data_IF_721562599861
#
_entry.id   IF_721562599861
#
_cell.length_a   1.000
_cell.length_b   1.000
_cell.length_c   1.000
_cell.angle_alpha   90.00
_cell.angle_beta   90.00
_cell.angle_gamma   90.00
#
_symmetry.space_group_name_H-M   'P 1'
#
loop_
_entity.id
_entity.type
_entity.pdbx_description
1 polymer ?
#
# COMPACT_ATOMS: atom_id res chain seq x y z
N UNK A 1 -41.08 23.19 -47.25
CA UNK A 1 -40.03 22.94 -47.78
C UNK A 1 -38.84 23.25 -47.15
N UNK A 2 -37.86 22.56 -46.27
CA UNK A 2 -36.44 22.95 -45.81
C UNK A 2 -35.70 21.56 -45.15
N UNK A 3 -35.27 21.06 -46.17
CA UNK A 3 -34.10 19.81 -45.48
C UNK A 3 -33.48 20.33 -44.71
N UNK A 4 -33.33 20.40 -43.47
CA UNK A 4 -31.95 20.37 -42.85
C UNK A 4 -31.39 18.80 -42.34
N UNK A 5 -30.22 18.82 -43.56
CA UNK A 5 -29.45 17.57 -42.98
C UNK A 5 -28.55 17.56 -41.60
N UNK A 6 -28.97 16.89 -40.97
CA UNK A 6 -27.95 16.43 -39.45
C UNK A 6 -26.92 15.99 -40.32
N UNK A 7 -25.47 17.01 -40.49
CA UNK A 7 -24.46 16.05 -40.31
C UNK A 7 -23.74 15.86 -38.72
N UNK A 8 -23.46 14.73 -38.40
CA UNK A 8 -22.71 14.20 -37.40
C UNK A 8 -21.39 15.36 -37.01
N UNK A 9 -21.13 15.59 -35.93
CA UNK A 9 -19.72 16.01 -36.25
C UNK A 9 -19.03 14.98 -35.04
N UNK A 10 -18.37 14.10 -34.91
CA UNK A 10 -17.61 13.51 -34.39
C UNK A 10 -16.48 14.05 -34.09
N UNK A 11 -16.51 14.64 -32.50
CA UNK A 11 -15.46 15.06 -31.96
C UNK A 11 -14.38 14.06 -31.62
N UNK A 12 -13.78 13.41 -31.53
CA UNK A 12 -12.42 12.52 -31.35
C UNK A 12 -11.42 13.76 -30.52
N UNK A 13 -12.06 13.36 -29.37
CA UNK A 13 -10.28 14.56 -28.63
C UNK A 13 -9.50 13.70 -28.03
N UNK A 14 -8.22 14.04 -28.68
CA UNK A 14 -7.10 12.90 -27.79
C UNK A 14 -6.24 14.20 -27.11
N UNK A 15 -5.52 13.84 -26.51
CA UNK A 15 -5.06 14.49 -25.27
C UNK A 15 -4.64 16.06 -25.39
N UNK A 16 -4.67 16.93 -24.81
CA UNK A 16 -4.17 18.68 -25.11
C UNK A 16 -2.86 18.27 -25.22
N UNK A 17 -1.38 18.08 -25.66
CA UNK A 17 -0.96 18.69 -25.33
C UNK A 17 0.41 20.29 -25.15
N UNK A 18 -0.06 20.23 -24.22
CA UNK A 18 0.39 21.84 -23.71
C UNK A 18 2.10 22.11 -24.47
N UNK A 19 2.30 22.70 -25.63
CA UNK A 19 3.45 22.44 -25.81
C UNK A 19 3.65 24.53 -24.99
N UNK A 20 5.29 24.18 -24.69
CA UNK A 20 5.69 25.55 -24.12
C UNK A 20 7.05 25.21 -25.17
N UNK A 21 7.23 26.17 -26.24
CA UNK A 21 8.17 26.99 -27.13
C UNK A 21 8.49 27.86 -26.15
N UNK A 22 9.82 27.43 -26.13
CA UNK A 22 11.06 28.19 -25.50
C UNK A 22 12.81 27.91 -26.44
N UNK A 23 13.21 28.71 -27.15
CA UNK A 23 14.28 28.94 -27.67
C UNK A 23 15.78 27.89 -27.38
N UNK A 24 16.15 27.42 -28.03
CA UNK A 24 17.73 26.70 -28.58
C UNK A 24 18.91 27.43 -27.71
N UNK A 25 19.62 26.58 -26.76
CA UNK A 25 21.21 26.52 -26.43
C UNK A 25 21.76 25.26 -26.15
N UNK A 26 22.36 24.99 -27.13
CA UNK A 26 23.48 23.94 -26.71
C UNK A 26 23.50 22.51 -26.83
N UNK A 27 23.46 22.10 -28.23
CA UNK A 27 23.84 20.87 -28.84
C UNK A 27 24.43 19.72 -27.82
N UNK A 28 24.74 18.76 -27.08
CA UNK A 28 24.98 17.46 -27.17
C UNK A 28 24.22 16.32 -27.41
N UNK A 29 24.26 16.43 -28.50
CA UNK A 29 23.85 14.76 -28.75
C UNK A 29 24.32 13.19 -28.55
N UNK A 30 23.73 12.99 -27.16
CA UNK A 30 23.95 11.56 -26.55
C UNK A 30 23.17 10.81 -27.76
N UNK A 31 24.33 10.19 -28.19
CA UNK A 31 23.92 8.63 -29.26
C UNK A 31 23.14 7.28 -28.46
N UNK A 32 22.33 7.16 -28.33
CA UNK A 32 21.41 5.93 -27.72
C UNK A 32 21.96 4.66 -28.74
N UNK A 33 22.75 3.90 -27.89
CA UNK A 33 23.54 2.25 -28.92
C UNK A 33 22.55 1.63 -27.65
N UNK A 34 21.75 0.53 -28.29
CA UNK A 34 21.31 -0.40 -27.61
C UNK A 34 22.36 -1.70 -26.97
N UNK A 35 21.34 -2.50 -26.34
CA UNK A 35 22.91 -3.55 -25.18
C UNK A 35 23.92 -3.52 -24.67
N UNK A 36 24.04 -3.26 -23.18
CA UNK A 36 25.02 -3.60 -22.53
C UNK A 36 23.91 -4.00 -20.98
N UNK A 37 24.04 -5.64 -20.81
CA UNK A 37 23.52 -5.97 -19.53
C UNK A 37 25.07 -5.41 -18.84
N UNK A 38 24.54 -4.45 -18.27
CA UNK A 38 25.83 -3.79 -17.36
C UNK A 38 25.27 -3.46 -16.12
N UNK A 39 25.76 -3.82 -14.80
CA UNK A 39 25.94 -4.28 -14.07
C UNK A 39 24.75 -3.19 -12.84
N UNK A 40 23.64 -3.46 -12.69
CA UNK A 40 22.78 -2.19 -11.70
C UNK A 40 23.03 -1.29 -11.61
N UNK A 41 23.36 0.12 -11.60
CA UNK A 41 23.73 1.46 -10.90
C UNK A 41 23.44 1.12 -9.65
N UNK A 42 24.39 1.43 -8.80
CA UNK A 42 24.31 1.52 -7.55
C UNK A 42 23.17 2.47 -6.75
N UNK A 43 22.09 1.94 -7.06
CA UNK A 43 20.84 2.67 -6.31
C UNK A 43 20.91 2.91 -5.24
N UNK A 44 21.21 3.91 -4.63
CA UNK A 44 21.22 4.19 -3.64
C UNK A 44 20.26 5.49 -2.97
N UNK A 45 19.79 6.03 -3.69
CA UNK A 45 18.99 7.11 -3.05
C UNK A 45 17.16 7.06 -3.88
N UNK A 46 15.91 7.01 -3.57
CA UNK A 46 15.06 7.04 -4.04
C UNK A 46 14.78 8.00 -5.48
N UNK A 47 15.54 9.20 -5.97
CA UNK A 47 15.84 9.68 -6.85
C UNK A 47 16.66 9.14 -8.46
N UNK A 48 16.99 8.04 -7.99
CA UNK A 48 17.78 7.30 -8.99
C UNK A 48 17.18 6.20 -9.31
N UNK A 49 16.01 6.12 -9.04
CA UNK A 49 14.30 5.29 -9.49
C UNK A 49 13.68 5.86 -10.07
N UNK A 50 13.28 7.25 -9.77
CA UNK A 50 12.07 8.06 -10.21
C UNK A 50 12.41 8.32 -11.65
N UNK A 51 11.20 7.87 -11.82
CA UNK A 51 11.45 8.19 -13.41
C UNK A 51 10.22 9.52 -13.80
N UNK A 52 9.44 10.09 -12.53
CA UNK A 52 8.24 10.94 -12.95
C UNK A 52 8.66 12.45 -12.68
N UNK A 53 8.86 13.18 -13.83
CA UNK A 53 8.99 14.92 -13.75
C UNK A 53 7.97 15.66 -12.52
N UNK A 54 8.48 15.50 -11.27
CA UNK A 54 7.24 16.25 -10.33
C UNK A 54 7.30 17.64 -10.99
N UNK A 55 6.26 18.27 -10.44
CA UNK A 55 6.19 19.94 -10.37
C UNK A 55 6.70 20.33 -9.27
N UNK A 56 7.98 21.71 -9.36
CA UNK A 56 8.41 22.33 -8.50
C UNK A 56 7.29 22.43 -6.95
N UNK A 57 6.40 22.23 -7.00
CA UNK A 57 5.53 22.79 -6.34
C UNK A 57 5.43 21.72 -5.13
N UNK A 58 5.55 20.69 -5.70
CA UNK A 58 5.29 18.93 -5.46
C UNK A 58 6.42 18.57 -4.40
N UNK A 59 7.22 19.63 -4.65
CA UNK A 59 9.02 19.34 -3.32
C UNK A 59 9.00 20.07 -2.37
N UNK A 60 9.34 19.78 -1.23
CA UNK A 60 9.29 20.65 -0.17
C UNK A 60 10.32 19.85 0.55
N UNK A 61 11.40 20.26 0.75
CA UNK A 61 12.50 19.78 1.42
C UNK A 61 13.09 20.72 2.73
N UNK A 62 13.19 20.54 3.58
CA UNK A 62 13.16 20.26 5.24
C UNK A 62 14.74 20.53 5.49
N UNK A 63 15.64 21.57 5.21
CA UNK A 63 16.75 21.65 5.35
C UNK A 63 17.44 21.40 6.60
N UNK A 64 16.77 21.06 7.37
CA UNK A 64 16.99 20.94 9.17
C UNK A 64 17.64 19.67 8.76
N UNK A 65 17.34 18.46 8.31
CA UNK A 65 17.54 17.01 8.50
C UNK A 65 18.19 16.27 6.84
N UNK A 66 18.52 17.06 6.23
CA UNK A 66 19.35 16.39 4.68
C UNK A 66 20.09 15.57 5.23
N UNK A 67 20.50 14.76 4.45
CA UNK A 67 21.53 13.34 4.64
C UNK A 67 22.81 14.11 4.74
N UNK A 68 23.38 14.86 4.48
CA UNK A 68 24.86 15.51 4.99
C UNK A 68 24.89 16.81 6.19
N UNK A 69 23.29 16.87 6.89
CA UNK A 69 23.01 18.07 7.26
C UNK A 69 24.05 18.34 8.79
N UNK A 70 24.09 19.54 9.43
CA UNK A 70 24.12 19.51 10.74
C UNK A 70 23.08 18.84 11.92
N UNK A 71 21.90 18.91 11.63
CA UNK A 71 21.06 18.55 12.78
C UNK A 71 20.62 16.39 13.03
N UNK A 72 21.42 15.91 12.09
CA UNK A 72 21.38 13.87 12.20
C UNK A 72 19.96 14.11 11.50
N UNK A 73 19.35 12.88 11.63
CA UNK A 73 18.18 12.43 10.85
C UNK A 73 16.97 12.65 11.58
N UNK A 74 16.04 12.70 11.30
CA UNK A 74 14.32 13.01 12.01
C UNK A 74 14.38 11.46 12.57
N UNK A 75 14.66 11.51 13.58
CA UNK A 75 14.51 9.74 14.33
C UNK A 75 13.08 9.79 15.16
N UNK A 76 12.59 10.99 15.97
CA UNK A 76 11.76 11.03 17.26
C UNK A 76 10.09 11.13 16.63
N UNK A 77 9.25 10.95 16.65
CA UNK A 77 7.82 11.24 16.56
C UNK A 77 7.63 12.59 16.78
N UNK A 78 7.75 12.99 18.48
CA UNK A 78 8.12 14.39 18.80
C UNK A 78 8.69 15.89 17.66
N UNK A 79 9.71 15.06 16.99
CA UNK A 79 10.25 16.20 16.33
C UNK A 79 9.73 16.44 15.34
N UNK A 80 8.92 15.36 14.59
CA UNK A 80 8.27 15.89 13.95
C UNK A 80 7.23 16.39 13.98
N UNK A 81 6.59 16.06 14.92
CA UNK A 81 5.71 17.18 14.90
C UNK A 81 6.07 18.56 15.21
N UNK A 82 7.02 18.64 15.84
CA UNK A 82 7.40 19.91 16.40
C UNK A 82 8.11 20.59 15.16
N UNK A 83 8.15 19.85 13.91
CA UNK A 83 8.51 20.92 12.92
C UNK A 83 7.62 21.86 12.22
N UNK A 84 6.05 20.70 12.24
CA UNK A 84 5.41 21.28 11.59
C UNK A 84 4.31 22.25 12.25
N UNK A 85 4.53 22.35 13.46
CA UNK A 85 4.20 23.82 14.54
C UNK A 85 5.07 25.06 14.15
N UNK A 86 6.27 25.01 13.22
CA UNK A 86 7.11 26.26 12.58
C UNK A 86 6.35 26.97 11.98
N UNK A 87 5.81 28.09 12.17
CA UNK A 87 4.41 28.78 11.37
C UNK A 87 4.97 28.74 10.04
N UNK A 88 6.16 28.89 9.76
CA UNK A 88 6.71 29.47 8.59
C UNK A 88 7.19 27.80 7.66
N UNK A 89 6.90 26.77 8.24
CA UNK A 89 6.59 25.13 7.34
C UNK A 89 5.10 24.69 6.94
N UNK A 90 4.79 25.18 8.23
CA UNK A 90 2.97 25.14 8.35
C UNK A 90 2.25 26.10 6.99
N UNK A 91 2.97 27.49 6.87
CA UNK A 91 2.16 27.98 6.07
C UNK A 91 3.08 27.81 4.50
N UNK A 92 3.78 27.37 4.39
CA UNK A 92 4.76 26.78 3.12
C UNK A 92 3.65 25.73 2.87
N UNK A 93 3.67 24.72 3.29
CA UNK A 93 2.61 23.23 3.16
C UNK A 93 1.56 23.75 3.20
N UNK A 94 0.69 24.46 3.12
CA UNK A 94 -0.49 24.92 3.36
C UNK A 94 -0.48 25.42 2.03
N UNK A 95 0.13 26.87 1.14
CA UNK A 95 0.17 27.05 0.33
C UNK A 95 0.34 26.28 -0.76
N UNK A 96 1.32 25.16 -0.90
CA UNK A 96 0.96 23.96 -1.60
C UNK A 96 0.18 22.97 -1.41
N UNK A 97 -0.31 23.00 -0.64
CA UNK A 97 -2.32 22.59 -0.85
C UNK A 97 -2.85 23.08 -1.61
N UNK A 98 -2.70 24.42 -1.19
CA UNK A 98 -4.01 25.08 -2.04
C UNK A 98 -3.74 25.08 -3.36
N UNK A 99 -3.03 25.04 -3.59
CA UNK A 99 -2.32 24.87 -5.15
C UNK A 99 -2.81 23.94 -5.61
N UNK A 100 -3.05 22.76 -5.27
CA UNK A 100 -3.76 21.55 -6.11
C UNK A 100 -4.67 21.43 -5.53
N UNK A 101 -5.09 21.98 -4.50
CA UNK A 101 -6.39 21.89 -4.48
C UNK A 101 -7.58 22.66 -5.38
N UNK A 102 -7.22 24.11 -5.79
CA UNK A 102 -7.71 24.58 -6.18
C UNK A 102 -7.79 24.53 -8.00
N UNK A 103 -6.77 23.81 -8.45
CA UNK A 103 -6.63 23.09 -9.38
C UNK A 103 -7.60 21.76 -9.68
N UNK A 104 -8.12 21.61 -8.91
CA UNK A 104 -9.19 20.49 -9.42
C UNK A 104 -11.05 21.17 -9.10
N UNK A 105 -11.16 20.33 -9.89
CA UNK A 105 -12.56 20.69 -10.35
C UNK A 105 -13.43 19.91 -9.45
N UNK A 106 -13.18 18.82 -9.12
CA UNK A 106 -13.91 17.73 -7.99
C UNK A 106 -12.72 17.08 -7.02
N UNK A 107 -12.49 17.76 -6.11
CA UNK A 107 -11.15 17.33 -4.60
C UNK A 107 -12.56 15.95 -4.12
N UNK A 108 -11.77 14.61 -4.32
CA UNK A 108 -12.21 13.40 -3.58
C UNK A 108 -11.81 13.30 -2.61
N UNK A 109 -10.58 13.52 -2.18
CA UNK A 109 -9.89 13.25 -0.69
C UNK A 109 -8.41 13.27 -1.25
N UNK A 110 -7.38 12.35 -0.33
CA UNK A 110 -6.06 12.79 -0.08
C UNK A 110 -6.01 11.45 0.09
N UNK A 111 -4.08 10.79 -0.73
CA UNK A 111 -4.03 9.55 -0.06
C UNK A 111 -2.44 10.20 0.57
N UNK A 112 -1.96 9.87 1.84
CA UNK A 112 -0.87 10.21 2.37
C UNK A 112 -0.36 8.77 2.61
N UNK A 113 1.36 9.03 1.88
CA UNK A 113 2.38 8.12 2.13
C UNK A 113 3.46 8.93 3.37
N UNK A 114 3.63 8.02 4.38
CA UNK A 114 4.42 8.70 5.34
C UNK A 114 4.73 7.02 5.92
N UNK A 115 6.10 7.69 6.24
CA UNK A 115 6.70 6.27 7.19
C UNK A 115 6.54 6.47 8.65
N UNK A 116 6.17 4.93 9.40
CA UNK A 116 5.95 4.58 10.47
C UNK A 116 6.90 5.00 11.45
N UNK A 117 7.93 4.62 11.20
CA UNK A 117 8.99 4.10 11.97
C UNK A 117 10.22 4.74 12.43
N UNK A 118 10.52 6.20 12.02
CA UNK A 118 11.00 6.96 12.28
C UNK A 118 10.05 8.36 12.60
N UNK A 119 10.87 9.92 12.93
CA UNK A 119 10.44 10.71 13.17
C UNK A 119 8.87 11.46 12.01
N UNK A 120 9.39 10.81 10.76
CA UNK A 120 8.42 11.03 9.67
C UNK A 120 7.04 10.83 9.89
N UNK A 121 7.29 10.38 11.10
CA UNK A 121 5.55 9.59 11.56
C UNK A 121 5.04 10.33 12.30
N UNK A 122 5.42 11.29 13.27
CA UNK A 122 4.73 12.76 13.31
C UNK A 122 4.37 13.52 12.69
N UNK A 123 5.66 13.90 11.32
CA UNK A 123 5.45 14.69 10.57
C UNK A 123 3.91 14.28 9.75
N UNK A 124 3.75 12.92 9.70
CA UNK A 124 2.31 12.13 8.81
C UNK A 124 1.26 12.43 9.65
N UNK A 125 1.32 12.43 11.13
CA UNK A 125 0.68 12.41 12.17
C UNK A 125 -0.56 14.02 11.95
N UNK A 126 1.01 14.95 12.15
CA UNK A 126 0.22 16.30 11.86
C UNK A 126 -0.03 16.89 10.63
N UNK A 127 0.50 16.04 9.44
CA UNK A 127 -0.26 16.45 8.15
C UNK A 127 -1.53 15.46 8.23
N UNK A 128 -1.65 14.91 8.61
CA UNK A 128 -3.59 13.87 8.41
C UNK A 128 -4.01 14.92 9.28
N UNK A 129 -3.93 14.99 10.69
CA UNK A 129 -4.63 16.54 11.34
C UNK A 129 -5.22 17.87 10.63
N UNK A 130 -4.10 18.39 9.85
CA UNK A 130 -4.31 19.93 9.11
C UNK A 130 -5.36 19.15 8.15
N UNK A 131 -4.82 18.35 7.43
CA UNK A 131 -5.75 17.84 6.72
C UNK A 131 -7.38 17.34 6.66
N UNK A 132 -7.22 17.17 8.16
CA UNK A 132 -8.99 16.58 8.58
C UNK A 132 -9.55 18.04 9.34
N UNK A 133 -8.74 18.79 9.84
CA UNK A 133 -9.35 20.34 10.03
C UNK A 133 -9.75 21.01 8.55
N UNK A 134 -8.77 21.36 7.77
CA UNK A 134 -9.22 21.78 6.57
C UNK A 134 -10.06 21.09 5.68
N UNK A 135 -9.77 20.14 5.67
CA UNK A 135 -11.22 19.18 4.57
C UNK A 135 -11.55 17.85 5.22
N UNK A 136 -12.45 18.23 6.71
CA UNK A 136 -12.96 17.39 6.74
C UNK A 136 -14.12 16.02 6.36
N UNK A 137 -14.58 16.75 5.34
CA UNK A 137 -15.61 16.36 4.52
C UNK A 137 -14.86 15.41 3.42
N UNK A 138 -13.91 15.37 2.99
CA UNK A 138 -12.80 14.35 1.95
C UNK A 138 -12.68 12.98 2.75
N UNK A 139 -12.26 12.07 1.50
CA UNK A 139 -11.99 11.09 2.08
C UNK A 139 -9.82 10.96 2.26
N UNK A 140 -9.83 10.62 3.53
CA UNK A 140 -8.09 10.59 3.79
C UNK A 140 -7.87 9.05 3.82
N UNK A 141 -6.99 8.61 2.84
CA UNK A 141 -6.86 7.13 2.77
C UNK A 141 -5.03 7.42 3.45
N UNK A 142 -4.83 6.68 4.60
CA UNK A 142 -3.10 6.71 4.98
C UNK A 142 -2.48 5.20 4.55
N UNK A 143 -1.55 5.19 4.09
CA UNK A 143 -0.55 4.09 3.70
C UNK A 143 0.44 4.40 4.98
N UNK A 144 0.46 3.78 5.59
CA UNK A 144 1.86 3.95 6.76
C UNK A 144 3.34 2.83 6.15
N UNK A 145 3.94 3.20 5.86
CA UNK A 145 5.11 2.72 4.99
C UNK A 145 6.15 2.12 6.68
N UNK A 146 6.49 1.00 6.38
CA UNK A 146 8.34 0.20 7.39
C UNK A 146 8.77 -0.08 6.40
N UNK A 147 10.03 0.42 6.15
CA UNK A 147 10.76 -0.76 5.52
C UNK A 147 11.47 -2.15 6.20
N UNK A 148 11.72 -2.95 5.30
CA UNK A 148 12.45 -4.43 5.84
C UNK A 148 13.31 -3.68 6.85
N UNK A 149 12.99 -4.40 7.97
CA UNK A 149 13.77 -4.40 9.07
C UNK A 149 15.51 -5.08 9.14
N UNK A 150 16.68 -4.66 9.42
CA UNK A 150 17.83 -5.15 9.46
C UNK A 150 17.91 -6.34 10.97
N UNK A 151 18.40 -7.46 10.84
CA UNK A 151 18.17 -8.27 11.47
C UNK A 151 19.49 -7.83 12.92
N UNK A 152 20.95 -6.64 12.55
CA UNK A 152 21.62 -6.58 12.72
C UNK A 152 21.31 -5.27 13.14
N UNK A 153 20.48 -4.69 13.57
CA UNK A 153 20.50 -3.37 14.31
C UNK A 153 20.39 -3.59 15.26
N UNK A 154 20.96 -1.79 16.47
CA UNK A 154 20.86 -1.66 17.63
C UNK A 154 19.67 -2.04 18.56
N UNK A 155 19.26 -2.65 19.34
CA UNK A 155 17.74 -2.65 19.97
C UNK A 155 17.37 -1.48 20.81
N UNK A 156 18.72 -0.45 20.86
CA UNK A 156 17.39 0.99 21.03
C UNK A 156 17.18 1.44 19.70
N UNK A 157 17.32 1.39 18.76
CA UNK A 157 16.76 1.50 17.73
C UNK A 157 15.74 1.03 17.34
N UNK A 158 15.39 -0.21 17.17
CA UNK A 158 14.54 -1.21 16.92
C UNK A 158 13.00 -0.80 18.21
N UNK A 159 13.26 0.06 19.78
CA UNK A 159 12.60 0.48 20.46
C UNK A 159 11.59 2.10 19.86
N UNK A 160 12.79 2.70 19.40
CA UNK A 160 12.46 3.87 18.97
C UNK A 160 11.88 3.98 17.52
N UNK A 161 11.97 2.93 17.32
CA UNK A 161 10.98 2.65 15.67
C UNK A 161 9.52 1.67 16.30
N UNK A 162 9.58 1.39 17.11
CA UNK A 162 8.23 0.59 18.04
C UNK A 162 7.24 1.99 18.47
N UNK A 163 7.92 2.56 18.97
CA UNK A 163 7.58 4.23 19.59
C UNK A 163 6.51 4.40 19.00
N UNK A 164 7.46 5.47 17.63
CA UNK A 164 6.91 5.85 16.50
C UNK A 164 6.26 5.26 16.02
N UNK A 165 5.73 3.70 15.60
CA UNK A 165 5.03 2.65 14.90
C UNK A 165 4.03 3.04 15.86
N UNK A 166 3.84 3.32 16.92
CA UNK A 166 2.52 2.93 17.78
C UNK A 166 1.41 4.05 17.70
N UNK A 167 2.62 5.15 17.96
CA UNK A 167 1.97 6.78 17.82
C UNK A 167 1.74 7.12 16.44
N UNK A 168 2.60 6.77 15.98
CA UNK A 168 2.37 7.06 14.50
C UNK A 168 0.46 6.24 13.79
N UNK A 169 0.16 4.73 14.20
CA UNK A 169 -0.96 3.90 13.86
C UNK A 169 -2.04 4.60 14.83
N UNK A 170 -1.68 5.22 16.02
CA UNK A 170 -2.52 5.71 16.89
C UNK A 170 -3.56 7.36 16.60
N UNK A 171 -2.62 8.25 15.80
CA UNK A 171 -2.80 9.64 15.85
C UNK A 171 -3.24 9.42 14.33
N UNK A 172 -2.93 8.52 13.10
CA UNK A 172 -3.00 8.25 11.73
C UNK A 172 -4.65 8.01 11.94
N UNK A 173 -4.63 6.69 12.66
CA UNK A 173 -6.08 6.22 12.97
C UNK A 173 -7.15 7.43 12.95
N UNK A 174 -6.46 8.35 14.19
CA UNK A 174 -7.78 9.21 14.75
C UNK A 174 -7.93 10.12 13.41
N UNK A 175 -7.23 10.73 12.66
CA UNK A 175 -7.54 11.34 11.44
C UNK A 175 -7.84 11.23 10.12
N UNK A 176 -7.85 9.80 9.78
CA UNK A 176 -7.56 9.10 8.73
C UNK A 176 -9.06 8.76 8.91
N UNK A 177 -9.91 8.70 7.21
CA UNK A 177 -10.64 7.95 6.94
C UNK A 177 -10.27 6.59 7.08
N UNK A 178 -9.21 5.84 6.50
CA UNK A 178 -8.82 4.66 6.61
C UNK A 178 -7.15 4.62 6.50
N UNK A 179 -6.52 3.69 7.48
CA UNK A 179 -5.68 3.63 7.88
C UNK A 179 -5.20 1.97 6.95
N UNK A 180 -3.87 1.69 6.33
CA UNK A 180 -3.09 0.91 6.39
C UNK A 180 -1.76 1.01 6.27
N UNK A 181 -1.32 0.30 7.10
CA UNK A 181 0.42 -0.31 7.78
C UNK A 181 0.42 -1.48 6.41
N UNK A 182 2.23 -0.63 6.20
CA UNK A 182 2.54 -1.39 4.68
C UNK A 182 4.00 -1.51 5.38
N UNK A 183 4.40 -2.81 4.55
CA UNK A 183 5.50 -3.36 5.01
C UNK A 183 6.09 -4.72 4.52
N UNK A 184 7.18 -4.89 4.53
CA UNK A 184 7.84 -6.79 3.88
C UNK A 184 8.43 -7.30 4.48
N UNK A 185 8.84 -6.31 5.99
CA UNK A 185 9.30 -6.73 7.26
C UNK A 185 8.35 -8.04 7.84
N UNK A 186 8.85 -9.44 8.36
CA UNK A 186 8.17 -10.36 9.05
C UNK A 186 7.27 -9.63 10.31
N UNK A 187 7.62 -8.65 10.93
CA UNK A 187 7.19 -8.50 12.08
C UNK A 187 7.15 -6.74 12.26
N UNK A 188 6.87 -5.93 12.52
CA UNK A 188 6.59 -4.68 13.24
C UNK A 188 6.89 -4.60 14.77
N UNK A 189 7.29 -5.40 15.41
CA UNK A 189 7.82 -5.87 17.03
C UNK A 189 8.61 -5.53 16.64
N UNK A 190 9.42 -5.57 18.31
CA UNK A 190 11.07 -5.13 18.80
C UNK A 190 11.80 -6.16 17.85
N UNK A 191 11.43 -7.11 17.96
CA UNK A 191 12.22 -8.47 17.44
C UNK A 191 12.30 -8.67 15.83
N UNK A 192 12.89 -8.15 14.71
CA UNK A 192 13.07 -8.44 13.39
C UNK A 192 12.68 -9.84 13.30
N UNK A 193 11.92 -10.05 12.21
CA UNK A 193 11.59 -11.92 11.70
C UNK A 193 11.82 -11.24 10.17
N UNK A 194 11.72 -13.08 9.30
CA UNK A 194 12.49 -12.89 8.18
C UNK A 194 11.80 -11.91 7.16
N UNK A 195 11.48 -11.31 5.99
CA UNK A 195 11.17 -10.70 5.24
C UNK A 195 10.06 -11.88 4.79
N UNK A 196 8.75 -10.97 3.78
CA UNK A 196 7.95 -11.63 3.40
C UNK A 196 8.56 -11.97 1.82
N UNK A 197 8.42 -13.38 1.90
CA UNK A 197 8.95 -14.15 0.49
C UNK A 197 7.47 -14.32 -0.69
N UNK A 198 7.67 -14.18 -1.47
CA UNK A 198 6.84 -14.58 -2.99
C UNK A 198 7.04 -15.78 -3.62
N UNK A 199 6.85 -16.25 -4.26
CA UNK A 199 7.41 -17.15 -4.60
C UNK A 199 7.97 -17.71 -5.44
N UNK A 200 7.33 -16.67 -7.01
CA UNK A 200 8.55 -16.04 -8.09
C UNK A 200 9.44 -14.89 -8.41
N UNK A 201 8.93 -14.36 -6.83
CA UNK A 201 10.42 -13.22 -7.11
C UNK A 201 10.98 -13.08 -5.88
N UNK A 202 12.67 -12.91 -6.38
CA UNK A 202 13.57 -13.42 -5.58
C UNK A 202 14.31 -11.65 -5.85
N UNK A 203 13.67 -10.52 -4.44
CA UNK A 203 13.63 -9.69 -4.07
C UNK A 203 14.86 -9.34 -3.05
N UNK A 204 15.73 -8.51 -3.72
CA UNK A 204 16.83 -8.17 -1.74
C UNK A 204 16.28 -7.31 -1.27
N UNK A 205 15.79 -7.81 -0.01
CA UNK A 205 14.82 -6.98 0.84
C UNK A 205 15.71 -5.56 1.78
N UNK A 206 17.18 -6.00 1.87
CA UNK A 206 18.12 -4.83 2.13
C UNK A 206 17.84 -3.35 1.12
N UNK A 207 17.25 -3.59 -0.46
CA UNK A 207 17.57 -2.65 -0.88
C UNK A 207 16.17 -2.26 -1.63
N UNK A 208 15.66 -0.51 -0.75
CA UNK A 208 14.54 -0.21 -0.76
C UNK A 208 14.05 -0.24 -2.39
N UNK A 209 14.84 0.18 -3.28
CA UNK A 209 14.28 -0.16 -4.40
C UNK A 209 13.32 -1.62 -4.75
N UNK A 210 14.01 -2.41 -4.16
CA UNK A 210 13.07 -3.76 -4.71
C UNK A 210 11.90 -3.76 -3.76
N UNK A 211 11.67 -3.26 -2.30
CA UNK A 211 10.78 -3.49 -1.75
C UNK A 211 9.76 -2.72 -2.03
N UNK A 212 10.38 -1.32 -2.01
CA UNK A 212 9.01 -0.33 -2.39
C UNK A 212 8.45 -0.59 -3.93
N UNK A 213 9.19 -1.43 -5.00
CA UNK A 213 8.47 -1.67 -6.48
C UNK A 213 7.20 -3.07 -5.91
N UNK A 214 7.46 -3.46 -5.03
CA UNK A 214 6.17 -4.46 -4.39
C UNK A 214 5.42 -3.97 -4.07
N UNK A 215 5.76 -3.02 -3.07
CA UNK A 215 4.41 -2.50 -1.96
C UNK A 215 3.61 -1.60 -3.13
N UNK A 216 4.48 -0.63 -3.90
CA UNK A 216 4.12 -0.08 -4.98
C UNK A 216 3.53 -0.41 -6.18
N UNK A 217 3.35 -2.20 -6.53
CA UNK A 217 2.66 -2.94 -7.37
C UNK A 217 1.03 -3.54 -6.75
N UNK A 218 1.16 -3.69 -5.30
CA UNK A 218 0.37 -3.83 -4.23
C UNK A 218 -0.91 -2.33 -4.33
N UNK A 219 -0.18 -1.33 -4.23
CA UNK A 219 -1.00 0.16 -3.89
C UNK A 219 -1.63 0.36 -5.02
N UNK A 220 -0.83 0.27 -6.47
CA UNK A 220 -1.68 0.60 -7.76
C UNK A 220 -2.87 -0.10 -8.02
N UNK A 221 -2.75 -1.50 -7.46
CA UNK A 221 -3.64 -2.39 -7.57
C UNK A 221 -4.82 -2.12 -6.80
N UNK A 222 -4.15 -1.95 -5.56
CA UNK A 222 -5.78 -1.93 -4.16
C UNK A 222 -6.28 -0.31 -4.43
N UNK A 223 -5.48 0.49 -4.51
CA UNK A 223 -5.96 2.18 -5.11
C UNK A 223 -7.30 2.04 -6.47
N UNK A 224 -6.76 0.87 -7.74
CA UNK A 224 -8.02 1.31 -8.57
C UNK A 224 -9.57 1.71 -8.26
N UNK A 225 -10.00 1.24 -7.20
CA UNK A 225 -11.46 1.01 -6.83
C UNK A 225 -12.16 2.34 -7.08
N UNK A 226 -11.39 3.63 -6.15
CA UNK A 226 -11.87 4.65 -6.36
C UNK A 226 -11.09 5.03 -8.26
N UNK A 227 -10.37 5.14 -8.94
CA UNK A 227 -9.74 5.34 -9.73
C UNK A 227 -10.39 5.11 -10.92
N UNK A 228 -11.04 4.35 -11.32
CA UNK A 228 -11.91 3.50 -12.07
C UNK A 228 -13.45 4.29 -12.61
N UNK A 229 -13.64 4.50 -13.44
CA UNK A 229 -14.88 4.75 -14.22
C UNK A 229 -16.01 4.55 -14.21
N UNK A 230 -15.69 2.62 -14.04
CA UNK A 230 -16.71 1.90 -13.69
C UNK A 230 -17.53 1.88 -12.40
N UNK A 231 -16.76 2.09 -11.46
CA UNK A 231 -16.58 2.34 -10.20
C UNK A 231 -17.27 4.02 -9.53
N UNK A 232 -18.92 3.88 -8.97
CA UNK A 232 -19.64 4.53 -8.47
C UNK A 232 -19.11 5.28 -7.34
N UNK A 233 -18.28 4.80 -6.47
CA UNK A 233 -18.07 4.93 -5.36
C UNK A 233 -16.54 5.98 -4.89
N UNK A 234 -16.38 7.39 -4.04
CA UNK A 234 -15.89 8.23 -3.70
C UNK A 234 -14.94 7.76 -2.41
N UNK A 235 -13.43 8.00 -2.87
CA UNK A 235 -12.49 7.58 -1.92
C UNK A 235 -13.15 7.68 -0.31
N UNK A 236 -14.33 8.72 -0.19
CA UNK A 236 -14.32 8.33 0.93
C UNK A 236 -15.75 6.65 1.20
N UNK A 237 -16.78 6.75 0.60
CA UNK A 237 -17.03 5.33 0.29
C UNK A 237 -16.55 3.98 0.32
N UNK A 238 -15.39 4.45 -0.41
CA UNK A 238 -14.00 3.10 -0.24
C UNK A 238 -13.92 2.92 1.25
N UNK A 239 -13.37 3.84 1.80
CA UNK A 239 -12.85 3.95 3.10
C UNK A 239 -14.08 3.29 3.93
N UNK A 240 -15.11 3.88 4.14
CA UNK A 240 -16.17 3.78 4.65
C UNK A 240 -16.69 1.93 4.51
N UNK A 241 -17.05 1.46 3.59
CA UNK A 241 -17.09 0.40 3.37
C UNK A 241 -16.23 -1.05 4.02
N UNK A 242 -15.32 -0.38 4.45
CA UNK A 242 -13.88 -1.03 5.32
C UNK A 242 -13.67 -0.93 6.81
N UNK A 243 -14.34 0.18 7.03
CA UNK A 243 -13.73 0.72 8.36
C UNK A 243 -15.20 1.22 9.28
N UNK A 244 -15.86 0.08 9.07
CA UNK A 244 -17.31 0.68 10.00
C UNK A 244 -17.34 -0.38 11.82
N UNK A 245 -18.52 0.00 12.09
CA UNK A 245 -17.77 0.08 13.94
C UNK A 245 -16.64 -0.04 14.51
N UNK A 246 -16.18 1.60 14.36
CA UNK A 246 -15.31 2.00 14.70
C UNK A 246 -13.62 1.45 14.44
N UNK A 247 -14.10 0.24 13.65
CA UNK A 247 -12.22 -0.11 12.94
C UNK A 247 -11.77 0.67 12.14
N UNK A 248 -10.71 1.44 11.54
CA UNK A 248 -9.79 2.36 11.59
C UNK A 248 -9.12 1.54 10.79
N UNK A 249 -8.58 0.55 10.65
CA UNK A 249 -6.83 -0.10 10.26
C UNK A 249 -7.08 -1.17 9.16
N UNK A 250 -6.70 -1.20 8.32
CA UNK A 250 -6.71 -2.28 6.96
C UNK A 250 -5.69 -3.12 6.71
N UNK A 251 -5.72 -4.29 6.48
CA UNK A 251 -4.67 -4.90 6.09
C UNK A 251 -4.53 -5.00 4.96
N UNK A 252 -3.55 -4.86 4.20
CA UNK A 252 -2.88 -5.26 2.86
C UNK A 252 -2.47 -6.27 2.31
N UNK A 253 -3.51 -7.51 1.71
CA UNK A 253 -2.72 -8.84 1.24
C UNK A 253 -2.23 -8.00 -0.63
N UNK A 254 -1.00 -9.12 -1.20
CA UNK A 254 -0.94 -8.98 -2.38
C UNK A 254 -0.41 -10.11 -2.91
N UNK A 255 -0.53 -10.96 -3.98
CA UNK A 255 -0.17 -12.09 -5.08
C UNK A 255 0.31 -11.61 -6.39
N UNK A 256 1.67 -11.38 -5.78
CA UNK A 256 2.61 -11.20 -7.13
C UNK A 256 4.07 -11.84 -7.78
N UNK A 257 3.87 -12.20 -8.73
CA UNK A 257 3.05 -12.22 -9.71
C UNK A 257 1.58 -13.02 -9.64
N UNK A 258 0.44 -12.84 -9.31
CA UNK A 258 -1.10 -14.13 -9.27
C UNK A 258 -0.61 -15.42 -10.28
N UNK A 259 -0.20 -16.47 -9.46
CA UNK A 259 -0.03 -17.84 -9.86
C UNK A 259 -1.04 -18.19 -10.74
N UNK A 260 -0.97 -17.83 -12.28
CA UNK A 260 -1.97 -18.70 -13.29
C UNK A 260 -0.99 -18.81 -14.75
N UNK A 261 -1.70 -20.07 -15.47
CA UNK A 261 -0.85 -20.44 -16.54
C UNK A 261 -1.59 -19.74 -17.93
N UNK A 262 -0.91 -19.28 -18.54
CA UNK A 262 -1.02 -18.75 -19.83
C UNK A 262 -2.54 -19.46 -20.55
N UNK A 263 -2.67 -20.80 -20.63
CA UNK A 263 -3.91 -21.68 -20.65
C UNK A 263 -4.84 -21.64 -20.16
N UNK A 264 -4.77 -21.14 -19.11
CA UNK A 264 -6.10 -21.51 -18.18
C UNK A 264 -7.21 -20.70 -17.79
N UNK A 265 -8.37 -20.73 -17.80
CA UNK A 265 -9.23 -19.47 -17.61
C UNK A 265 -9.46 -19.19 -16.04
N UNK A 266 -10.25 -17.64 -15.31
CA UNK A 266 -10.04 -17.40 -14.41
C UNK A 266 -10.91 -18.17 -13.19
N UNK A 267 -12.24 -19.23 -13.93
CA UNK A 267 -12.41 -20.00 -13.29
C UNK A 267 -11.70 -21.01 -12.83
N UNK A 268 -11.01 -21.54 -13.97
CA UNK A 268 -10.04 -22.56 -13.40
C UNK A 268 -8.96 -22.59 -12.35
N UNK A 269 -8.04 -21.12 -12.90
CA UNK A 269 -7.34 -20.84 -12.01
C UNK A 269 -7.73 -20.24 -10.19
N UNK A 270 -9.14 -19.39 -10.28
CA UNK A 270 -9.52 -19.56 -9.21
C UNK A 270 -9.98 -20.95 -8.37
N UNK A 271 -10.27 -22.00 -9.12
CA UNK A 271 -10.93 -23.51 -8.83
C UNK A 271 -9.71 -23.82 -8.12
N UNK A 272 -8.03 -23.74 -9.13
CA UNK A 272 -7.47 -24.31 -8.59
C UNK A 272 -6.84 -23.69 -6.85
N UNK A 273 -7.21 -22.68 -6.99
CA UNK A 273 -7.26 -21.90 -5.26
C UNK A 273 -8.05 -21.88 -4.13
N UNK A 274 -8.50 -22.98 -4.38
CA UNK A 274 -9.85 -23.09 -3.22
C UNK A 274 -9.94 -23.40 -1.86
N UNK A 275 -8.96 -24.01 -1.65
CA UNK A 275 -8.32 -24.32 -0.46
C UNK A 275 -7.33 -22.92 0.81
N UNK A 276 -6.57 -22.23 -0.50
CA UNK A 276 -6.15 -20.97 0.31
C UNK A 276 -5.41 -20.01 -0.99
N UNK A 277 -5.40 -18.62 -0.68
CA UNK A 277 -5.75 -17.54 -1.54
C UNK A 277 -3.77 -17.31 -1.74
N UNK A 278 -3.58 -17.49 -2.85
CA UNK A 278 -1.89 -17.40 -3.16
C UNK A 278 -1.58 -15.93 -2.70
N UNK A 279 -2.02 -15.45 -1.82
CA UNK A 279 -1.46 -13.80 -1.38
C UNK A 279 -0.72 -13.41 -0.24
N UNK A 280 -0.22 -12.81 0.02
CA UNK A 280 0.84 -12.41 1.31
C UNK A 280 -0.11 -11.11 1.77
N UNK A 281 0.43 -11.28 3.42
CA UNK A 281 0.08 -10.20 4.47
C UNK A 281 1.31 -9.11 4.05
N UNK A 282 1.06 -8.20 3.50
CA UNK A 282 1.66 -6.70 3.49
C UNK A 282 2.02 -5.33 5.15
N UNK A 283 1.29 -6.19 6.02
CA UNK A 283 1.19 -5.37 7.36
C UNK A 283 2.08 -6.05 8.11
N UNK A 284 3.35 -7.07 8.09
CA UNK A 284 4.33 -7.19 8.91
C UNK A 284 3.60 -7.82 10.31
N UNK A 285 2.85 -8.80 10.20
CA UNK A 285 2.76 -9.31 11.48
C UNK A 285 2.15 -10.94 11.02
N UNK A 286 2.41 -11.92 12.39
CA UNK A 286 2.57 -13.31 11.81
C UNK A 286 1.59 -13.65 11.04
N UNK A 287 1.78 -14.64 9.85
CA UNK A 287 0.90 -15.06 8.66
C UNK A 287 -0.29 -16.08 9.34
N UNK A 288 -1.17 -15.40 10.33
CA UNK A 288 -2.39 -16.14 10.24
C UNK A 288 -2.96 -16.89 9.30
N UNK A 289 -3.49 -17.62 9.15
CA UNK A 289 -4.52 -18.30 7.98
C UNK A 289 -6.05 -17.74 8.45
N UNK A 290 -6.47 -16.61 7.79
CA UNK A 290 -7.32 -15.82 7.46
C UNK A 290 -8.36 -16.82 7.36
N UNK A 291 -9.14 -17.00 7.86
CA UNK A 291 -10.39 -17.90 7.47
C UNK A 291 -11.73 -17.15 7.41
N UNK A 292 -11.86 -15.64 7.82
CA UNK A 292 -12.96 -14.97 7.85
C UNK A 292 -12.37 -13.02 7.78
N UNK A 293 -13.01 -12.48 7.46
CA UNK A 293 -12.82 -10.97 7.77
C UNK A 293 -14.44 -10.51 7.57
N UNK A 294 -14.31 -9.09 8.35
CA UNK A 294 -15.47 -8.29 8.21
C UNK A 294 -15.83 -7.57 6.87
N UNK A 295 -14.77 -7.09 6.47
CA UNK A 295 -15.33 -6.38 4.75
C UNK A 295 -13.56 -6.53 4.13
N UNK A 296 -13.62 -6.56 2.67
CA UNK A 296 -12.44 -6.46 1.90
C UNK A 296 -13.04 -5.87 0.64
N UNK A 297 -12.15 -5.41 0.08
CA UNK A 297 -11.81 -4.69 -1.41
C UNK A 297 -11.09 -5.17 -2.17
N UNK A 298 -11.21 -6.24 -3.22
CA UNK A 298 -10.30 -7.49 -3.72
C UNK A 298 -10.06 -6.63 -4.94
N UNK A 299 -8.60 -6.61 -5.70
CA UNK A 299 -8.85 -6.24 -7.12
C UNK A 299 -7.70 -7.23 -8.01
N UNK A 300 -8.28 -7.84 -8.99
CA UNK A 300 -7.68 -9.19 -9.98
C UNK A 300 -7.35 -8.04 -11.13
N UNK A 301 -5.76 -8.01 -11.67
CA UNK A 301 -5.63 -7.66 -13.18
C UNK A 301 -4.92 -8.34 -13.74
N UNK A 302 -4.69 -8.55 -14.75
CA UNK A 302 -3.62 -8.78 -15.72
C UNK A 302 -3.96 -10.19 -16.03
N UNK A 303 -5.35 -10.52 -15.62
CA UNK A 303 -5.92 -11.84 -16.55
C UNK A 303 -6.91 -11.87 -17.62
N UNK A 304 -5.91 -12.45 -18.80
CA UNK A 304 -6.56 -12.34 -20.23
C UNK A 304 -8.02 -13.28 -20.49
N UNK A 305 -8.67 -13.01 -21.03
CA UNK A 305 -9.99 -13.81 -21.03
C UNK A 305 -9.94 -14.49 -22.22
N UNK A 306 -8.36 -15.53 -22.61
CA UNK A 306 -8.75 -16.13 -23.90
C UNK A 306 -9.68 -17.42 -24.04
N UNK A 307 -10.68 -17.36 -24.85
CA UNK A 307 -11.75 -18.30 -25.10
C UNK A 307 -11.27 -19.45 -24.65
N UNK A 308 -12.29 -19.81 -23.51
CA UNK A 308 -11.81 -21.78 -22.98
C UNK A 308 -11.75 -22.18 -23.97
N UNK A 309 -10.18 -23.04 -24.58
CA UNK A 309 -9.95 -24.60 -24.98
C UNK A 309 -10.60 -25.41 -23.54
N UNK A 310 -11.17 -25.54 -23.05
CA UNK A 310 -11.81 -27.01 -22.45
C UNK A 310 -11.36 -27.83 -22.67
N UNK A 311 -10.44 -28.40 -21.79
CA UNK A 311 -9.82 -29.91 -21.68
C UNK A 311 -11.35 -30.45 -21.82
N UNK A 312 -12.01 -31.19 -22.26
CA UNK A 312 -12.73 -31.69 -22.61
C UNK A 312 -12.91 -32.97 -20.95
N UNK A 313 -13.37 -32.63 -20.02
CA UNK A 313 -13.41 -34.00 -18.77
C UNK A 313 -13.14 -33.13 -17.20
N UNK A 314 -13.29 -31.92 -17.22
CA UNK A 314 -12.81 -31.84 -15.62
C UNK A 314 -14.21 -31.21 -15.31
N UNK A 315 -14.85 -31.54 -13.86
CA UNK A 315 -15.89 -31.13 -13.46
C UNK A 315 -15.91 -29.72 -13.25
N UNK A 316 -17.34 -29.33 -13.37
CA UNK A 316 -17.54 -27.40 -13.92
C UNK A 316 -17.52 -27.24 -12.25
N UNK A 317 -16.82 -26.81 -12.08
CA UNK A 317 -16.70 -25.61 -11.00
C UNK A 317 -17.92 -24.75 -10.85
N UNK A 318 -19.17 -24.29 -9.88
CA UNK A 318 -19.93 -23.54 -10.04
C UNK A 318 -19.13 -22.15 -10.84
N UNK A 319 -18.29 -21.65 -10.22
CA UNK A 319 -17.15 -20.67 -10.92
C UNK A 319 -17.36 -20.28 -12.57
N UNK A 320 -17.78 -21.56 -13.07
CA UNK A 320 -18.01 -21.38 -14.66
C UNK A 320 -19.40 -21.27 -15.32
N UNK A 321 -20.64 -21.12 -14.22
CA UNK A 321 -21.15 -20.82 -14.41
C UNK A 321 -21.84 -19.11 -14.09
N UNK A 322 -21.16 -18.41 -14.26
CA UNK A 322 -21.08 -16.72 -13.83
C UNK A 322 -20.67 -16.79 -15.21
N UNK A 323 -21.17 -14.98 -15.76
CA UNK A 323 -21.18 -14.57 -17.45
C UNK A 323 -19.95 -13.70 -17.17
N UNK A 324 -19.76 -12.80 -15.93
CA UNK A 324 -18.86 -12.06 -15.58
C UNK A 324 -18.06 -12.49 -15.16
N UNK A 325 -16.48 -11.69 -14.94
CA UNK A 325 -15.24 -12.06 -14.50
C UNK A 325 -15.18 -11.69 -13.03
N UNK A 326 -15.61 -10.40 -12.70
CA UNK A 326 -16.41 -10.00 -11.73
C UNK A 326 -17.13 -10.76 -10.55
N UNK A 327 -18.23 -11.50 -11.36
CA UNK A 327 -19.45 -12.30 -10.65
C UNK A 327 -18.55 -13.58 -10.13
N UNK A 328 -17.42 -14.36 -11.17
CA UNK A 328 -16.31 -15.60 -11.31
C UNK A 328 -15.44 -14.98 -9.79
N UNK A 329 -14.86 -13.65 -9.53
CA UNK A 329 -14.19 -13.56 -8.97
C UNK A 329 -15.19 -13.13 -7.15
N UNK A 330 -16.13 -12.67 -7.45
CA UNK A 330 -17.51 -12.23 -6.46
C UNK A 330 -17.52 -13.83 -5.73
N UNK A 331 -18.43 -14.48 -6.30
CA UNK A 331 -18.79 -16.26 -6.00
C UNK A 331 -17.27 -16.97 -5.30
N UNK A 332 -16.19 -16.80 -6.20
CA UNK A 332 -15.30 -16.70 -4.85
C UNK A 332 -14.27 -16.65 -3.80
N UNK A 333 -14.86 -15.43 -3.96
CA UNK A 333 -14.82 -14.49 -2.65
C UNK A 333 -15.59 -14.90 -1.34
N UNK A 334 -17.08 -15.20 -2.04
CA UNK A 334 -18.27 -15.35 -0.83
C UNK A 334 -17.88 -16.79 -0.37
N UNK A 335 -17.62 -17.94 -1.45
CA UNK A 335 -16.85 -19.42 -1.12
C UNK A 335 -15.75 -18.82 0.35
N UNK A 336 -14.52 -18.04 -0.48
CA UNK A 336 -13.83 -18.20 1.12
C UNK A 336 -13.70 -17.17 2.07
N UNK A 337 -14.68 -16.38 1.93
CA UNK A 337 -14.72 -15.44 3.15
C UNK A 337 -16.47 -15.10 3.54
N UNK A 338 -16.88 -16.40 3.65
CA UNK A 338 -18.61 -16.54 4.47
C UNK A 338 -19.43 -15.07 5.15
N UNK A 339 -19.68 -14.48 4.68
CA UNK A 339 -20.73 -13.33 5.49
C UNK A 339 -19.74 -11.88 5.53
N UNK A 340 -18.94 -11.84 4.97
CA UNK A 340 -17.83 -10.77 5.00
C UNK A 340 -18.44 -9.67 3.77
N UNK A 341 -18.41 -8.54 4.06
CA UNK A 341 -18.97 -7.44 3.10
C UNK A 341 -17.65 -6.94 1.83
N UNK A 342 -17.58 -7.54 0.59
CA UNK A 342 -16.94 -8.09 -0.04
C UNK A 342 -17.48 -7.44 -1.69
N UNK A 343 -16.17 -6.39 -1.77
CA UNK A 343 -16.61 -5.70 -3.17
C UNK A 343 -15.29 -6.11 -3.82
N UNK A 344 -15.64 -6.95 -5.53
CA UNK A 344 -14.30 -7.21 -6.26
C UNK A 344 -14.67 -6.45 -7.71
N UNK A 345 -13.36 -6.27 -7.90
CA UNK A 345 -13.05 -5.72 -9.40
C UNK A 345 -11.95 -6.58 -9.86
N UNK A 346 -12.53 -6.80 -11.56
CA UNK A 346 -11.05 -7.58 -12.73
C UNK A 346 -11.21 -6.76 -13.60
N UNK A 347 -9.77 -6.43 -13.53
CA UNK A 347 -9.09 -5.48 -15.07
C UNK A 347 -8.53 -6.20 -15.73
N UNK A 348 -8.67 -6.00 -16.98
CA UNK A 348 -7.65 -6.75 -18.29
C UNK A 348 -5.90 -5.69 -18.51
N UNK A 349 -6.29 -4.86 -17.62
CA UNK A 349 -4.87 -4.14 -17.65
C UNK A 349 -4.17 -4.76 -16.75
N UNK A 350 -2.74 -5.30 -16.82
CA UNK A 350 -1.69 -6.04 -16.09
C UNK A 350 -0.96 -5.00 -15.64
N UNK A 351 -0.43 -5.10 -14.56
CA UNK A 351 0.59 -4.09 -14.19
C UNK A 351 1.94 -4.40 -14.78
N UNK A 352 2.71 -3.22 -15.02
CA UNK A 352 3.81 -2.80 -15.93
C UNK A 352 5.22 -3.29 -14.95
N UNK A 353 5.62 -4.00 -15.16
CA UNK A 353 7.20 -3.77 -15.08
C UNK A 353 8.27 -3.44 -16.13
N UNK A 354 8.27 -2.52 -16.69
CA UNK A 354 8.88 -2.25 -17.42
C UNK A 354 9.95 -1.50 -16.96
N UNK A 355 11.19 -1.15 -16.86
CA UNK A 355 12.20 -0.28 -16.56
C UNK A 355 11.50 0.99 -15.88
N UNK A 356 11.32 2.19 -14.59
CA UNK A 356 12.53 1.45 -13.95
C UNK A 356 12.13 0.22 -12.68
N UNK A 357 11.49 -0.23 -13.07
CA UNK A 357 10.49 -1.74 -12.06
C UNK A 357 12.02 -2.72 -12.64
N UNK A 358 12.22 -3.07 -11.13
CA UNK A 358 13.15 -4.14 -10.84
C UNK A 358 13.15 -5.62 -11.36
N UNK A 359 13.76 -6.18 -12.31
CA UNK A 359 14.07 -7.46 -12.83
C UNK A 359 13.93 -8.56 -12.19
N UNK A 360 13.13 -8.82 -11.12
CA UNK A 360 13.53 -9.91 -10.03
C UNK A 360 12.95 -11.16 -9.67
N UNK A 361 12.29 -11.13 -10.89
CA UNK A 361 11.55 -12.59 -11.56
C UNK A 361 11.94 -13.50 -11.89
N UNK A 362 11.56 -14.84 -11.70
CA UNK A 362 12.09 -16.13 -11.73
C UNK A 362 11.74 -16.01 -13.06
N UNK A 363 12.32 -16.80 -13.98
CA UNK A 363 12.59 -17.39 -14.96
C UNK A 363 11.79 -18.21 -15.36
N UNK A 364 10.86 -19.01 -14.79
CA UNK A 364 9.56 -19.78 -14.85
C UNK A 364 8.46 -18.63 -15.08
N UNK A 365 8.41 -17.54 -15.20
CA UNK A 365 7.31 -17.01 -15.91
C UNK A 365 8.01 -16.06 -17.46
N UNK A 366 6.40 -16.20 -18.59
CA UNK A 366 6.50 -15.53 -19.12
C UNK A 366 6.63 -13.91 -19.38
N UNK A 367 6.91 -13.08 -20.79
CA UNK A 367 6.76 -11.80 -21.10
C UNK A 367 5.97 -11.03 -20.12
N UNK A 368 4.65 -11.69 -20.51
CA UNK A 368 3.30 -11.51 -19.48
C UNK A 368 3.24 -11.54 -17.99
N UNK A 369 3.60 -12.59 -17.84
CA UNK A 369 4.36 -13.15 -15.86
C UNK A 369 3.30 -14.09 -15.79
N UNK A 370 2.49 -14.98 -16.77
CA UNK A 370 2.03 -15.92 -16.34
C UNK A 370 2.94 -17.44 -16.80
N UNK A 371 3.01 -18.63 -15.61
CA UNK A 371 3.78 -19.56 -15.33
C UNK A 371 3.83 -20.38 -16.78
N UNK A 372 5.36 -20.30 -17.25
CA UNK A 372 5.79 -20.99 -18.11
C UNK A 372 7.15 -21.53 -18.35
N UNK A 373 7.42 -22.40 -19.13
CA UNK A 373 8.76 -23.16 -18.85
C UNK A 373 9.64 -22.16 -19.60
N UNK A 374 9.82 -21.41 -20.52
CA UNK A 374 10.69 -20.28 -21.19
C UNK A 374 10.99 -19.39 -20.28
N UNK A 375 12.29 -18.98 -20.51
CA UNK A 375 12.37 -17.60 -19.57
C UNK A 375 13.08 -16.16 -20.60
N UNK A 376 12.16 -15.22 -20.76
CA UNK A 376 11.98 -13.56 -21.06
C UNK A 376 11.90 -12.80 -20.22
N UNK A 377 12.38 -11.61 -20.44
CA UNK A 377 12.20 -10.50 -19.05
C UNK A 377 11.21 -10.46 -19.61
N UNK A 378 10.48 -9.85 -18.32
CA UNK A 378 8.98 -9.81 -17.48
C UNK A 378 8.87 -8.57 -17.71
N UNK A 379 7.58 -8.00 -18.88
CA UNK A 379 7.17 -6.73 -18.67
C UNK A 379 6.45 -6.19 -18.29
N UNK A 380 5.41 -7.44 -17.82
CA UNK A 380 3.84 -7.18 -17.06
C UNK A 380 3.98 -8.25 -16.86
N UNK A 381 2.55 -8.49 -15.06
CA UNK A 381 2.53 -9.48 -14.27
C UNK A 381 0.81 -9.37 -13.87
N UNK A 382 0.42 -10.26 -13.69
CA UNK A 382 -1.00 -10.77 -13.05
C UNK A 382 -1.19 -10.11 -11.68
N UNK A 383 -1.81 -8.99 -10.99
CA UNK A 383 -1.51 -8.89 -9.76
C UNK A 383 -3.06 -9.00 -9.35
N UNK A 384 -3.20 -9.71 -7.81
CA UNK A 384 -4.44 -9.95 -6.81
C UNK A 384 -3.90 -8.82 -5.60
N UNK A 385 -4.83 -8.09 -5.22
CA UNK A 385 -4.77 -7.11 -4.16
C UNK A 385 -5.58 -7.24 -3.25
N UNK A 386 -5.68 -7.04 -1.86
CA UNK A 386 -6.96 -6.82 -0.84
C UNK A 386 -6.96 -6.57 0.21
N UNK A 387 -7.67 -5.04 0.33
CA UNK A 387 -7.62 -4.72 1.43
C UNK A 387 -8.51 -5.18 2.30
N UNK A 388 -8.58 -6.14 3.34
CA UNK A 388 -9.35 -6.17 4.90
C UNK A 388 -9.09 -5.81 6.02
N UNK A 389 -10.65 -5.68 5.82
CA UNK A 389 -10.89 -5.67 7.57
C UNK A 389 -11.09 -6.38 8.62
N UNK A 390 -10.11 -7.35 9.25
CA UNK A 390 -9.81 -8.44 9.56
C UNK A 390 -9.33 -8.95 10.83
N UNK A 391 -10.05 -9.92 11.35
CA UNK A 391 -9.29 -10.18 13.31
C UNK A 391 -8.17 -9.87 13.43
N UNK A 392 -7.55 -10.49 12.26
CA UNK A 392 -5.49 -10.41 12.50
C UNK A 392 -5.50 -9.00 12.75
N UNK A 393 -5.95 -8.14 12.73
CA UNK A 393 -5.78 -6.98 13.14
C UNK A 393 -6.19 -6.38 14.53
N UNK A 394 -6.64 -7.01 15.63
CA UNK A 394 -6.63 -7.45 16.80
C UNK A 394 -4.50 -7.98 17.15
N UNK A 395 -4.35 -8.84 17.10
CA UNK A 395 -3.18 -9.33 17.45
C UNK A 395 -2.36 -8.53 17.06
N UNK A 396 -1.60 -7.47 15.98
CA UNK A 396 -1.05 -6.54 15.70
C UNK A 396 -1.10 -5.74 16.39
N UNK A 397 -2.52 -5.04 16.53
CA UNK A 397 -2.70 -3.54 17.73
C UNK A 397 -2.23 -4.11 18.86
N UNK A 398 -2.79 -5.60 19.37
CA UNK A 398 -2.71 -5.25 20.78
C UNK A 398 -1.49 -6.15 21.32
N UNK A 399 -0.72 -6.73 20.09
CA UNK A 399 1.04 -6.87 19.84
C UNK A 399 1.78 -5.74 20.33
N UNK A 400 1.36 -4.62 19.49
CA UNK A 400 1.85 -3.52 19.70
C UNK A 400 2.32 -2.97 21.12
N UNK A 401 1.32 -2.75 22.01
CA UNK A 401 0.56 -2.62 23.16
C UNK A 401 1.66 -3.35 23.78
N UNK A 402 1.26 -4.79 23.73
CA UNK A 402 1.91 -5.44 25.17
C UNK A 402 3.67 -5.27 24.81
N UNK A 403 4.50 -4.96 23.61
CA UNK A 403 5.41 -5.19 23.96
C UNK A 403 5.84 -3.39 24.76
N UNK A 404 5.39 -2.61 23.97
CA UNK A 404 5.59 -1.22 24.44
C UNK A 404 5.06 -1.47 26.58
N UNK A 405 4.25 -2.21 26.74
CA UNK A 405 4.39 -2.22 28.13
C UNK A 405 5.14 -2.98 28.97
N UNK A 406 5.97 -3.63 28.13
CA UNK A 406 7.09 -4.15 29.31
C UNK A 406 8.15 -2.97 29.92
N UNK A 407 8.38 -3.25 31.37
CA UNK A 407 8.59 -2.21 31.93
C UNK A 407 10.87 -1.98 31.75
N UNK A 408 10.79 -0.85 30.37
CA UNK A 408 11.86 -0.68 30.44
C UNK A 408 12.04 1.10 30.40
N UNK A 409 11.51 1.65 31.68
CA UNK A 409 11.14 3.49 31.73
C UNK A 409 12.87 4.11 31.46
N UNK A 410 14.18 3.06 31.15
CA UNK A 410 15.07 3.87 31.65
C UNK A 410 15.57 4.45 29.72
N UNK A 411 14.53 3.82 29.12
CA UNK A 411 15.14 3.50 27.48
C UNK A 411 13.88 4.28 27.13
N UNK A 412 13.15 4.93 27.78
CA UNK A 412 11.92 5.85 26.97
C UNK A 412 12.32 7.40 27.16
N UNK A 413 13.50 7.72 28.61
CA UNK A 413 14.25 8.87 28.90
C UNK A 413 14.90 9.41 27.70
N UNK A 414 15.00 9.17 26.77
CA UNK A 414 16.02 10.06 25.84
C UNK A 414 14.70 10.42 24.71
N UNK A 415 13.62 9.41 24.09
CA UNK A 415 12.44 9.56 23.78
C UNK A 415 11.48 10.75 23.77
N UNK A 416 11.26 10.35 25.29
CA UNK A 416 10.64 12.11 25.87
C UNK A 416 11.39 12.88 25.49
N UNK A 417 12.65 13.56 25.89
CA UNK A 417 13.65 14.22 25.30
C UNK A 417 13.50 14.91 24.37
N UNK A 418 12.97 14.34 22.75
CA UNK A 418 12.63 14.52 21.87
C UNK A 418 11.08 14.91 21.53
N UNK A 419 10.60 15.40 22.62
CA UNK A 419 9.27 16.50 22.52
C UNK A 419 7.95 15.77 22.54
N UNK A 420 8.02 14.58 23.17
CA UNK A 420 6.67 13.40 23.70
C UNK A 420 6.68 13.60 24.69
N UNK A 421 5.38 14.17 25.16
CA UNK A 421 5.41 13.70 26.82
C UNK A 421 4.63 12.80 27.11
N UNK A 422 5.27 11.71 28.59
CA UNK A 422 5.13 10.62 28.74
C UNK A 422 3.20 10.38 28.68
N UNK A 423 2.42 11.30 29.79
CA UNK A 423 1.25 10.98 29.45
C UNK A 423 0.56 10.84 28.14
N UNK A 424 1.05 11.93 27.18
CA UNK A 424 0.19 11.63 25.70
C UNK A 424 0.94 10.26 25.02
N UNK A 425 1.64 10.15 25.36
CA UNK A 425 2.23 8.39 24.80
C UNK A 425 1.61 7.39 25.57
N UNK A 426 1.29 7.61 26.81
CA UNK A 426 0.25 6.66 27.42
C UNK A 426 -1.27 6.82 26.70
N UNK A 427 -1.77 7.94 26.39
CA UNK A 427 -2.69 8.38 25.84
C UNK A 427 -3.42 7.47 24.67
N UNK A 428 -2.10 7.64 23.61
CA UNK A 428 -2.05 6.75 22.33
C UNK A 428 -2.08 5.55 22.67
N UNK A 429 -1.44 4.62 23.50
CA UNK A 429 -1.33 3.25 23.95
C UNK A 429 -3.05 2.65 24.31
N UNK A 430 -3.29 3.72 25.06
CA UNK A 430 -5.01 3.49 25.46
C UNK A 430 -5.64 3.78 24.16
N UNK A 431 -5.75 4.46 23.07
CA UNK A 431 -6.49 4.83 21.84
C UNK A 431 -5.83 3.37 20.78
N UNK A 432 -4.49 3.45 21.29
CA UNK A 432 -4.66 1.48 20.82
C UNK A 432 -5.08 0.38 21.05
N UNK A 433 -5.23 0.45 22.11
CA UNK A 433 -5.41 -0.87 22.62
C UNK A 433 -7.30 -0.67 22.68
N UNK A 434 -8.12 0.42 22.72
CA UNK A 434 -9.55 0.51 22.49
C UNK A 434 -9.74 -0.37 21.08
N UNK A 435 -8.87 0.64 19.63
CA UNK A 435 -9.11 0.52 18.69
C UNK A 435 -8.75 -1.04 18.13
N UNK A 436 -8.06 -1.69 18.99
CA UNK A 436 -7.32 -3.58 18.83
C UNK A 436 -8.80 -4.20 19.80
N UNK A 437 -9.77 -3.38 20.40
CA UNK A 437 -10.98 -4.42 20.48
C UNK A 437 -12.05 -4.50 19.52
N UNK A 438 -12.08 -3.21 18.25
CA UNK A 438 -12.70 -3.24 17.63
C UNK A 438 -12.47 -4.69 16.39
N UNK A 439 -11.20 -5.13 16.66
CA UNK A 439 -11.48 -6.49 15.58
C UNK A 439 -11.40 -7.40 16.41
N UNK A 440 -11.61 -7.78 17.95
CA UNK A 440 -12.10 -8.66 18.96
C UNK A 440 -12.86 -9.03 18.02
N UNK A 441 -12.91 -10.86 17.53
CA UNK A 441 -14.00 -11.79 17.48
C UNK A 441 -14.54 -12.40 18.76
N UNK A 442 -15.71 -12.32 19.37
CA UNK A 442 -16.11 -13.50 20.60
C UNK A 442 -16.27 -14.96 20.08
N UNK A 443 -15.19 -15.45 19.17
CA UNK A 443 -15.27 -16.72 18.83
C UNK A 443 -13.69 -17.08 19.22
N UNK A 444 -12.26 -16.57 19.94
CA UNK A 444 -11.27 -17.10 20.54
C UNK A 444 -11.36 -17.56 21.86
N UNK A 445 -12.03 -18.68 21.66
CA UNK A 445 -11.92 -19.58 22.53
C UNK A 445 -10.62 -19.67 23.09
N UNK A 446 -10.27 -19.53 24.54
CA UNK A 446 -9.37 -19.94 25.86
C UNK A 446 -8.13 -20.64 24.99
N UNK A 447 -7.20 -20.66 24.55
CA UNK A 447 -6.01 -21.69 24.35
C UNK A 447 -4.76 -21.01 25.65
N UNK A 448 -4.91 -19.91 25.77
CA UNK A 448 -3.85 -19.12 26.74
C UNK A 448 -3.81 -20.00 28.02
N UNK A 449 -4.82 -20.37 29.00
CA UNK A 449 -5.13 -21.16 30.06
C UNK A 449 -4.33 -22.24 30.19
N UNK A 450 -3.65 -22.47 29.66
CA UNK A 450 -2.97 -24.14 30.27
C UNK A 450 -1.35 -24.51 30.00
N UNK A 451 -1.03 -23.07 31.13
CA UNK A 451 0.52 -23.32 31.37
C UNK A 451 0.53 -22.25 32.86
N UNK A 452 0.04 -22.87 33.86
CA UNK A 452 0.15 -22.76 35.49
C UNK A 452 -0.88 -23.75 36.42
N UNK A 453 0.01 -24.82 36.18
CA UNK A 453 0.27 -25.27 37.59
C UNK A 453 1.10 -26.31 38.42
#
# INVERSE_FOLDING_TARGET
>A
EGKSRCCEARFVRGPVRVRFIHRDQGSRKALCSPLCLCAAPSVLLWSDYLNVHLHPKSLYVIRQYLHDGDCGCLEAFGQGESLLQDPACLEELEDRLHFYVEECDYLQGFQVLCDLHNGFSGVGAKVTELLRDEYSQKGILTWGLTPVLSTVGDPQNNFYRLMNTALGIAHLARHSSLLCPMSLSGSLGIKPEPPVTFPYIKYEASLNYHSSAILAAALDTLTAPYRLWSSQGSMMHFADSLTFSGRKVVAAWAALPFPALSSSSLPDVLSAHQQDVPWKLLSSWREQKVSCCFAQSVVLRGICQEKPTSCPGQPRSPLHSCESPEQVLQQFLHTQFPGAFSTSHVLQQPCDTRPPFPQFFSPLLTRQGFLLDKAQGVESIPVLAALQSTPVLHSLLSGLCRELQAPNVRRWSSFFTAGVEQDDFQEALEELKTLSQCYETGFGASEDEADSD
#
